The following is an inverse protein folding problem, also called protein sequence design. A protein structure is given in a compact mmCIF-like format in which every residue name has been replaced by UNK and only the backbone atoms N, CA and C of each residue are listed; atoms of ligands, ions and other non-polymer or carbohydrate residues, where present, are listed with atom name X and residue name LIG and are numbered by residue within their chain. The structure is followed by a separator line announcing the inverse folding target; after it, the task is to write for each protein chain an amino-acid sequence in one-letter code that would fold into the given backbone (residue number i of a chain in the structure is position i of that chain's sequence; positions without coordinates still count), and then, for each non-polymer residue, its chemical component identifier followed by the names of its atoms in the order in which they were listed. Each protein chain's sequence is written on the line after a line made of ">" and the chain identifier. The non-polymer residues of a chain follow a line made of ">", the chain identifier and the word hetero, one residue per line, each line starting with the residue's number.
data_IF_942185291974
#
_entry.id   IF_942185291974
#
_cell.length_a   1.000
_cell.length_b   1.000
_cell.length_c   1.000
_cell.angle_alpha   90.00
_cell.angle_beta   90.00
_cell.angle_gamma   90.00
#
_symmetry.space_group_name_H-M   'P 1'
#
loop_
_entity.id
_entity.type
_entity.pdbx_description
1 polymer ?
#
# COMPACT_ATOMS: atom_id res chain seq x y z
N UNK A 1 -2.63 18.77 -14.03
CA UNK A 1 -2.05 17.02 -14.88
C UNK A 1 -0.76 17.00 -15.41
N UNK A 2 -1.04 17.54 -16.57
CA UNK A 2 0.76 17.12 -17.43
C UNK A 2 1.78 17.57 -16.22
N UNK A 3 1.89 18.89 -15.99
CA UNK A 3 2.79 19.25 -15.23
C UNK A 3 3.52 18.43 -13.94
N UNK A 4 2.39 18.12 -13.16
CA UNK A 4 2.36 17.06 -12.07
C UNK A 4 2.86 15.84 -12.31
N UNK A 5 2.42 15.46 -13.44
CA UNK A 5 3.10 13.81 -14.06
C UNK A 5 4.79 14.47 -14.53
N UNK A 6 4.68 14.96 -15.44
CA UNK A 6 6.17 15.68 -15.46
C UNK A 6 7.68 16.00 -14.11
N UNK A 7 6.70 16.45 -12.99
CA UNK A 7 7.69 16.50 -11.78
C UNK A 7 7.65 15.46 -11.07
N UNK A 8 6.88 14.83 -11.21
CA UNK A 8 6.67 13.03 -10.85
C UNK A 8 7.96 12.47 -11.25
N UNK A 9 7.85 12.29 -12.71
CA UNK A 9 8.63 11.30 -13.65
C UNK A 9 9.98 12.09 -13.35
N UNK A 10 10.28 12.93 -12.85
CA UNK A 10 11.89 13.71 -12.66
C UNK A 10 12.83 13.69 -12.02
N UNK A 11 11.58 13.11 -10.54
CA UNK A 11 11.65 13.43 -9.18
C UNK A 11 12.11 12.13 -8.76
N UNK A 12 10.91 11.03 -8.98
CA UNK A 12 11.15 9.83 -8.02
C UNK A 12 11.35 9.00 -9.14
N UNK A 13 12.12 7.90 -8.44
CA UNK A 13 12.66 6.76 -9.06
C UNK A 13 11.28 5.72 -9.23
N UNK A 14 11.61 4.98 -10.45
CA UNK A 14 10.11 4.32 -10.91
C UNK A 14 9.29 3.37 -9.79
N UNK A 15 10.39 3.05 -9.29
CA UNK A 15 9.31 2.44 -7.47
C UNK A 15 8.64 3.01 -6.80
N UNK A 16 9.54 4.39 -6.84
CA UNK A 16 8.68 5.33 -5.93
C UNK A 16 7.16 6.48 -6.26
N UNK A 17 7.69 6.12 -7.61
CA UNK A 17 6.72 6.91 -8.61
C UNK A 17 5.74 5.54 -8.44
N UNK A 18 5.55 4.35 -8.92
CA UNK A 18 4.94 2.82 -8.66
C UNK A 18 3.82 3.49 -7.53
N UNK A 19 4.60 3.25 -6.47
CA UNK A 19 4.00 2.99 -4.87
C UNK A 19 3.21 4.15 -4.80
N UNK A 20 3.35 5.43 -5.13
CA UNK A 20 2.76 6.67 -4.98
C UNK A 20 1.16 6.65 -5.96
N UNK A 21 1.13 5.83 -7.29
CA UNK A 21 0.13 5.30 -7.86
C UNK A 21 -0.66 4.40 -7.71
N UNK A 22 0.23 3.18 -6.96
CA UNK A 22 -0.84 2.12 -6.84
C UNK A 22 -1.19 2.13 -5.35
N UNK A 23 -0.95 2.62 -4.57
CA UNK A 23 -1.46 2.83 -3.21
C UNK A 23 -2.52 3.78 -3.19
N UNK A 24 -2.88 4.15 -4.39
CA UNK A 24 -4.33 5.53 -4.92
C UNK A 24 -3.60 6.80 -3.82
N UNK A 25 -2.42 7.50 -4.02
CA UNK A 25 -2.31 8.23 -3.14
C UNK A 25 -2.13 9.43 -3.95
N UNK A 26 -1.69 9.42 -5.43
CA UNK A 26 -2.04 10.19 -6.18
C UNK A 26 -3.41 10.04 -7.06
N UNK A 27 -4.60 10.76 -6.88
CA UNK A 27 -5.75 10.70 -7.16
C UNK A 27 -5.63 11.54 -8.63
N UNK A 28 -4.66 12.49 -8.49
CA UNK A 28 -5.03 13.17 -10.30
C UNK A 28 -4.09 12.20 -11.56
N UNK A 29 -3.35 11.37 -10.97
CA UNK A 29 -2.95 10.36 -11.95
C UNK A 29 -4.04 9.64 -12.47
N UNK A 30 -5.09 8.58 -11.82
CA UNK A 30 -6.21 8.41 -11.86
C UNK A 30 -7.49 8.98 -12.56
N UNK A 31 -7.31 10.22 -13.63
CA UNK A 31 -8.14 10.80 -14.28
C UNK A 31 -9.91 10.84 -13.75
N UNK A 32 -10.59 11.03 -12.61
CA UNK A 32 -11.77 10.74 -11.99
C UNK A 32 -11.93 11.00 -10.22
N UNK A 33 -11.09 10.47 -9.63
CA UNK A 33 -12.11 10.88 -8.28
C UNK A 33 -11.57 12.20 -7.74
N UNK A 34 -13.05 12.38 -6.99
CA UNK A 34 -13.48 13.65 -6.69
C UNK A 34 -13.81 14.18 -5.55
N UNK A 35 -11.99 13.89 -4.69
CA UNK A 35 -12.35 14.63 -3.74
C UNK A 35 -10.69 14.68 -3.24
N UNK A 36 -10.29 15.17 -3.49
CA UNK A 36 -8.48 15.70 -3.05
C UNK A 36 -8.21 16.69 -3.64
N UNK A 37 -7.60 17.83 -2.81
CA UNK A 37 -7.26 19.02 -2.56
C UNK A 37 -5.28 18.76 -3.02
N UNK A 38 -5.36 20.21 -4.18
CA UNK A 38 -3.87 19.98 -4.93
C UNK A 38 -3.00 21.37 -4.35
N UNK A 39 -1.98 21.27 -3.82
CA UNK A 39 -1.05 22.41 -3.77
C UNK A 39 0.40 22.53 -4.50
N UNK A 40 0.41 23.38 -5.36
CA UNK A 40 1.34 23.74 -5.96
C UNK A 40 2.99 25.02 -5.43
N UNK A 41 4.32 24.43 -5.62
CA UNK A 41 4.98 25.58 -5.85
C UNK A 41 5.98 25.89 -6.73
N UNK A 42 6.35 27.39 -7.09
CA UNK A 42 7.10 27.15 -8.29
C UNK A 42 7.38 28.49 -8.13
N UNK A 43 8.58 28.67 -9.31
CA UNK A 43 8.99 30.22 -9.35
C UNK A 43 8.17 31.00 -10.25
N UNK A 44 7.82 32.10 -9.88
CA UNK A 44 7.25 33.24 -10.45
C UNK A 44 5.66 32.20 -10.90
N UNK A 45 4.81 33.56 -11.42
CA UNK A 45 3.54 32.84 -11.99
C UNK A 45 2.99 32.03 -12.69
N UNK A 46 3.94 31.32 -12.79
CA UNK A 46 3.84 29.92 -13.91
C UNK A 46 3.60 29.01 -13.32
N UNK A 47 2.30 28.20 -12.98
CA UNK A 47 1.91 26.68 -12.68
C UNK A 47 2.64 25.97 -13.92
N UNK A 48 2.71 26.51 -14.89
CA UNK A 48 2.94 25.63 -15.77
C UNK A 48 4.39 24.30 -15.75
N UNK A 49 4.85 24.70 -14.35
CA UNK A 49 6.25 23.57 -14.13
C UNK A 49 6.01 23.75 -12.94
N UNK A 50 5.43 23.72 -11.93
CA UNK A 50 5.63 23.45 -10.23
C UNK A 50 6.75 22.71 -10.41
N UNK A 51 7.77 23.48 -8.98
CA UNK A 51 9.04 22.81 -8.45
C UNK A 51 8.40 21.66 -7.23
N UNK A 52 7.47 21.97 -6.37
CA UNK A 52 6.58 21.06 -5.66
C UNK A 52 5.37 21.21 -5.94
N UNK A 53 4.52 19.78 -4.94
CA UNK A 53 3.34 19.21 -5.70
C UNK A 53 3.13 18.63 -4.35
N UNK A 54 2.29 18.91 -3.22
CA UNK A 54 1.14 18.37 -2.32
C UNK A 54 -0.18 17.87 -2.95
N UNK A 55 -0.73 16.83 -2.40
CA UNK A 55 -1.96 16.31 -2.64
C UNK A 55 -2.54 16.09 -1.19
N UNK A 56 -3.51 16.33 -1.27
CA UNK A 56 -4.61 15.72 0.50
C UNK A 56 -5.32 15.12 -0.39
N UNK A 57 -5.55 14.06 0.65
CA UNK A 57 -6.83 12.72 0.07
C UNK A 57 -8.20 12.72 1.17
N UNK A 58 -8.96 12.58 1.04
CA UNK A 58 -9.55 12.00 2.42
C UNK A 58 -10.13 10.53 2.25
N UNK A 59 -9.38 9.54 3.92
CA UNK A 59 -9.83 8.30 3.34
C UNK A 59 -10.56 7.95 4.77
N UNK A 60 -11.80 7.56 4.66
CA UNK A 60 -12.75 7.76 5.83
C UNK A 60 -13.05 8.82 6.76
N UNK A 61 -12.25 8.52 7.98
CA UNK A 61 -12.00 9.63 8.62
C UNK A 61 -10.79 10.14 9.11
N UNK A 62 -10.07 9.80 8.04
CA UNK A 62 -8.69 10.24 8.06
C UNK A 62 -8.37 11.00 6.92
N UNK A 63 -6.55 11.41 6.47
CA UNK A 63 -6.49 12.37 5.63
C UNK A 63 -5.25 12.00 5.60
N UNK A 64 -5.01 11.73 4.27
CA UNK A 64 -3.51 11.37 3.01
C UNK A 64 -2.93 12.44 3.13
N UNK A 65 -1.67 12.93 2.97
CA UNK A 65 -0.66 13.57 2.25
C UNK A 65 0.24 13.11 1.32
N UNK A 66 0.48 13.46 0.04
CA UNK A 66 1.63 12.64 -0.49
C UNK A 66 1.92 14.45 -0.92
N UNK A 67 3.39 13.86 -1.03
CA UNK A 67 4.36 15.41 -1.60
C UNK A 67 5.42 14.72 -2.21
N UNK A 68 5.93 15.28 -3.02
CA UNK A 68 6.91 15.16 -4.58
C UNK A 68 7.01 16.46 -4.27
N UNK A 69 9.12 17.16 -4.60
CA UNK A 69 9.29 18.10 -4.52
C UNK A 69 10.84 17.93 -5.43
N UNK A 70 10.77 18.87 -6.28
CA UNK A 70 12.44 18.53 -6.92
C UNK A 70 13.41 19.35 -6.07
N UNK A 71 14.84 17.85 -5.79
CA UNK A 71 15.91 18.20 -5.26
C UNK A 71 16.37 19.61 -5.03
N UNK A 72 16.04 20.68 -6.17
CA UNK A 72 17.31 22.24 -6.27
C UNK A 72 15.91 22.63 -5.13
N UNK A 73 14.31 22.35 -4.69
CA UNK A 73 13.92 23.49 -3.72
C UNK A 73 14.51 23.34 -2.20
N UNK A 74 14.05 24.31 -1.36
CA UNK A 74 14.51 24.01 -0.08
C UNK A 74 13.54 23.55 0.93
N UNK A 75 13.58 23.24 1.75
CA UNK A 75 13.13 22.42 2.79
C UNK A 75 11.76 23.45 3.43
N UNK A 76 11.95 24.51 3.40
CA UNK A 76 10.97 25.66 3.60
C UNK A 76 9.54 25.75 2.70
N UNK A 77 10.12 25.46 1.36
CA UNK A 77 8.57 24.97 0.28
C UNK A 77 7.64 24.12 0.46
N UNK A 78 8.66 22.38 1.48
CA UNK A 78 7.95 21.35 1.85
C UNK A 78 6.79 21.51 2.84
N UNK A 79 7.82 22.20 3.61
CA UNK A 79 7.10 23.03 5.17
C UNK A 79 5.72 23.72 5.24
N UNK A 80 5.59 24.88 4.19
CA UNK A 80 4.54 25.03 3.58
C UNK A 80 3.15 24.85 2.81
N UNK A 81 3.83 23.54 2.19
CA UNK A 81 2.91 23.12 1.38
C UNK A 81 2.34 21.69 2.52
N UNK A 82 2.77 21.35 3.43
CA UNK A 82 2.11 20.72 4.27
C UNK A 82 1.47 21.21 5.08
N UNK A 83 1.80 22.52 5.50
CA UNK A 83 0.76 23.06 6.79
C UNK A 83 -0.30 23.76 5.78
N UNK A 84 0.03 24.30 4.84
CA UNK A 84 -1.37 24.56 3.53
C UNK A 84 -2.31 23.17 3.73
N UNK A 85 -1.71 22.04 3.56
CA UNK A 85 -2.81 20.95 4.06
C UNK A 85 -3.54 20.81 5.00
N UNK A 86 -2.59 21.15 6.16
CA UNK A 86 -3.55 20.59 7.70
C UNK A 86 -4.29 21.94 7.51
N UNK A 87 -4.58 23.25 7.24
CA UNK A 87 -5.09 24.27 7.34
C UNK A 87 -6.32 24.06 6.80
N UNK A 88 -6.13 23.31 5.48
CA UNK A 88 -7.72 22.56 4.98
C UNK A 88 -8.51 21.50 5.68
N UNK A 89 -7.57 20.66 6.25
CA UNK A 89 -8.50 19.68 6.92
C UNK A 89 -8.68 20.22 8.58
N UNK A 90 -8.42 21.27 9.05
CA UNK A 90 -8.33 21.88 10.17
C UNK A 90 -10.37 22.64 9.80
N UNK A 91 -10.44 23.68 8.24
CA UNK A 91 -11.43 23.93 7.75
C UNK A 91 -12.24 22.84 7.82
N UNK A 92 -12.58 21.71 7.21
CA UNK A 92 -13.21 20.38 6.84
C UNK A 92 -13.52 19.58 8.12
N UNK A 93 -13.54 20.31 9.88
CA UNK A 93 -13.51 19.74 10.67
C UNK A 93 -12.60 18.76 11.89
N UNK A 94 -11.25 18.50 10.96
CA UNK A 94 -10.00 18.57 11.45
C UNK A 94 -9.91 16.41 11.26
N UNK A 95 -9.29 15.85 11.97
CA UNK A 95 -9.03 14.56 12.31
C UNK A 95 -7.58 13.93 11.71
N UNK A 96 -7.00 12.80 11.69
CA UNK A 96 -6.05 12.51 11.56
C UNK A 96 -5.26 12.25 10.38
N UNK A 97 -4.05 12.79 10.04
CA UNK A 97 -3.73 13.30 8.89
C UNK A 97 -1.98 12.03 9.04
N UNK A 98 -1.83 11.31 8.05
CA UNK A 98 -0.70 10.92 7.91
C UNK A 98 -0.08 11.37 6.75
N UNK A 99 1.46 12.00 6.30
CA UNK A 99 1.83 12.25 5.43
C UNK A 99 3.19 10.75 5.54
N UNK A 100 2.67 10.07 3.79
CA UNK A 100 3.94 8.96 3.69
C UNK A 100 5.06 9.36 2.88
N UNK A 101 6.26 9.40 3.41
CA UNK A 101 7.64 8.72 2.63
C UNK A 101 8.09 7.60 2.73
N UNK A 102 8.61 7.77 1.37
CA UNK A 102 9.22 6.60 0.37
C UNK A 102 10.90 6.90 1.25
N UNK A 103 11.18 5.73 1.55
CA UNK A 103 12.89 5.90 2.07
C UNK A 103 13.21 7.42 2.94
N UNK A 104 12.47 7.19 4.13
CA UNK A 104 12.58 8.67 4.94
C UNK A 104 14.25 8.91 5.18
N UNK A 105 14.39 9.88 5.48
CA UNK A 105 15.77 10.87 5.27
C UNK A 105 15.64 11.93 6.50
N UNK A 106 16.65 12.39 7.25
CA UNK A 106 16.91 13.36 7.97
C UNK A 106 16.21 14.42 7.76
N UNK A 107 16.22 15.06 6.23
CA UNK A 107 15.61 16.57 6.23
C UNK A 107 13.71 16.24 6.03
N UNK A 108 12.97 14.58 5.68
CA UNK A 108 11.97 14.67 6.26
C UNK A 108 11.44 14.42 7.19
N UNK A 109 12.06 13.95 8.44
CA UNK A 109 11.82 14.26 9.67
C UNK A 109 11.76 15.90 10.25
N UNK A 110 12.67 16.33 9.54
CA UNK A 110 12.83 18.23 9.76
C UNK A 110 11.47 18.97 9.12
N UNK A 111 11.29 18.45 7.86
CA UNK A 111 10.25 18.60 7.24
C UNK A 111 8.77 18.62 8.26
N UNK A 112 8.65 17.33 8.66
CA UNK A 112 8.03 16.95 9.46
C UNK A 112 7.35 17.90 10.38
N UNK A 113 8.54 17.03 11.60
CA UNK A 113 8.30 18.29 12.58
C UNK A 113 8.00 19.89 12.75
N UNK A 114 8.77 20.17 11.43
CA UNK A 114 8.72 21.77 11.31
C UNK A 114 7.51 22.41 10.97
N UNK A 115 6.34 21.20 10.26
CA UNK A 115 5.15 21.30 10.02
C UNK A 115 4.36 21.19 10.36
N UNK A 116 4.57 20.45 11.86
CA UNK A 116 3.74 19.92 13.47
C UNK A 116 3.23 18.50 13.21
N UNK A 117 4.02 17.66 12.23
CA UNK A 117 3.75 16.18 12.20
C UNK A 117 4.73 15.26 12.97
N UNK A 118 4.79 14.26 13.67
CA UNK A 118 5.60 13.50 14.06
C UNK A 118 5.90 12.34 13.60
N UNK A 119 6.82 11.15 13.65
CA UNK A 119 7.28 9.86 13.23
C UNK A 119 5.91 8.86 13.83
N UNK A 120 4.92 8.49 13.08
CA UNK A 120 3.90 7.39 13.32
C UNK A 120 4.83 6.16 12.84
N UNK A 121 3.59 5.17 12.13
CA UNK A 121 3.67 4.13 11.37
C UNK A 121 5.01 3.97 10.64
N UNK A 122 5.88 2.91 10.74
CA UNK A 122 6.65 2.78 9.82
C UNK A 122 6.71 1.22 8.50
N UNK A 123 6.53 0.94 7.83
CA UNK A 123 6.23 0.38 6.76
C UNK A 123 7.22 -0.21 5.91
N UNK A 124 7.19 -1.56 6.34
CA UNK A 124 8.18 -2.49 5.44
C UNK A 124 7.95 -3.33 4.39
N UNK A 125 8.50 -3.00 3.18
CA UNK A 125 8.36 -4.11 2.25
C UNK A 125 9.75 -4.54 2.63
N UNK A 126 9.01 -6.27 2.02
CA UNK A 126 10.01 -7.39 1.91
C UNK A 126 9.72 -8.15 0.92
N UNK A 127 11.08 -8.40 0.21
CA UNK A 127 11.15 -9.10 -0.81
C UNK A 127 11.91 -10.78 -0.33
N UNK A 128 11.63 -11.87 -1.68
CA UNK A 128 12.52 -12.92 -1.78
C UNK A 128 12.47 -13.27 -3.66
N UNK A 129 13.14 -14.22 -3.40
CA UNK A 129 13.71 -15.18 -4.75
C UNK A 129 12.60 -15.90 -4.87
N UNK A 130 11.70 -16.37 -6.13
CA UNK A 130 11.34 -17.16 -6.16
C UNK A 130 11.84 -18.26 -7.01
N UNK A 131 11.66 -19.95 -6.70
CA UNK A 131 10.03 -20.32 -6.25
C UNK A 131 10.96 -20.66 -4.51
N UNK A 132 10.11 -21.09 -3.20
CA UNK A 132 10.58 -20.47 -2.36
C UNK A 132 11.01 -22.09 -1.91
N UNK A 133 11.12 -23.34 -2.64
CA UNK A 133 11.32 -24.82 -2.58
C UNK A 133 10.80 -25.77 -1.27
N UNK A 134 10.07 -24.98 -0.42
CA UNK A 134 8.83 -25.05 0.56
C UNK A 134 7.54 -25.10 -0.13
N UNK A 135 7.04 -26.64 0.01
CA UNK A 135 5.37 -26.24 -0.15
C UNK A 135 4.50 -26.39 1.08
N UNK A 136 3.12 -26.95 0.78
CA UNK A 136 2.18 -26.37 1.75
C UNK A 136 0.91 -27.69 0.96
N UNK A 137 0.32 -28.25 1.90
CA UNK A 137 -0.74 -29.58 1.44
C UNK A 137 -2.31 -28.91 1.63
N UNK A 138 -2.16 -27.78 2.26
CA UNK A 138 -3.11 -26.63 2.77
C UNK A 138 -3.77 -26.36 1.83
N UNK A 139 -5.70 -26.98 1.46
CA UNK A 139 -6.18 -26.42 0.63
C UNK A 139 -7.07 -25.37 0.21
N UNK A 140 -6.85 -25.07 -0.68
CA UNK A 140 -7.27 -23.40 -0.71
C UNK A 140 -8.19 -23.13 -2.36
N UNK A 141 -8.84 -22.42 -2.57
CA UNK A 141 -9.85 -22.02 -3.62
C UNK A 141 -9.61 -20.73 -4.34
N UNK A 142 -9.81 -20.44 -5.84
CA UNK A 142 -9.97 -19.18 -6.11
C UNK A 142 -10.90 -18.68 -5.42
N UNK A 143 -10.94 -17.63 -5.65
CA UNK A 143 -12.15 -16.30 -4.93
C UNK A 143 -13.07 -16.44 -6.39
N UNK A 144 -14.44 -16.78 -5.92
CA UNK A 144 -15.83 -16.71 -6.68
C UNK A 144 -16.44 -15.27 -6.83
N UNK A 145 -16.15 -13.84 -7.22
CA UNK A 145 -17.03 -12.74 -7.87
C UNK A 145 -18.14 -13.21 -7.56
N UNK A 146 -18.83 -12.49 -6.63
CA UNK A 146 -20.47 -12.29 -6.51
C UNK A 146 -21.02 -13.19 -5.43
N UNK A 147 -20.23 -14.29 -5.43
CA UNK A 147 -20.70 -15.28 -4.69
C UNK A 147 -19.98 -15.65 -3.43
N UNK A 148 -18.44 -15.25 -3.35
CA UNK A 148 -17.84 -15.04 -2.05
C UNK A 148 -17.89 -13.73 -1.71
N UNK A 149 -18.01 -12.51 -2.01
CA UNK A 149 -18.05 -11.12 -1.97
C UNK A 149 -18.08 -11.18 -0.41
N UNK A 150 -19.71 -11.39 0.39
CA UNK A 150 -19.55 -10.86 1.89
C UNK A 150 -19.46 -11.77 2.83
N UNK A 151 -19.21 -12.77 2.29
CA UNK A 151 -18.08 -13.73 3.18
C UNK A 151 -16.82 -13.39 3.42
N UNK A 152 -15.93 -12.84 2.31
CA UNK A 152 -14.56 -12.26 2.35
C UNK A 152 -14.47 -11.32 2.96
N UNK A 153 -15.32 -10.01 2.49
CA UNK A 153 -15.69 -8.97 3.67
C UNK A 153 -15.65 -9.34 5.10
N UNK A 154 -16.50 -9.98 5.23
CA UNK A 154 -16.62 -10.44 7.00
C UNK A 154 -15.67 -10.98 7.51
N UNK A 155 -14.89 -11.44 6.92
CA UNK A 155 -13.59 -12.18 7.57
C UNK A 155 -12.54 -11.43 7.24
N UNK A 156 -12.36 -10.61 6.20
CA UNK A 156 -11.34 -9.19 5.93
C UNK A 156 -11.57 -8.33 7.56
N UNK A 157 -12.61 -7.76 7.52
CA UNK A 157 -13.07 -7.37 8.75
C UNK A 157 -12.75 -7.84 9.97
N UNK A 158 -13.23 -8.98 10.32
CA UNK A 158 -12.86 -9.63 11.32
C UNK A 158 -11.07 -9.84 11.46
N UNK A 159 -10.20 -10.23 10.46
CA UNK A 159 -8.87 -10.16 10.66
C UNK A 159 -7.94 -8.91 10.95
N UNK A 160 -8.83 -7.75 9.80
CA UNK A 160 -8.07 -6.74 9.75
C UNK A 160 -8.99 -5.63 11.33
N UNK A 161 -9.60 -5.83 12.46
CA UNK A 161 -10.86 -5.38 12.96
C UNK A 161 -9.51 -3.92 13.84
N UNK A 162 -8.67 -4.06 14.36
CA UNK A 162 -8.03 -3.42 14.97
C UNK A 162 -6.82 -1.95 13.62
N UNK A 163 -7.32 -2.62 12.32
CA UNK A 163 -5.98 -1.93 11.51
C UNK A 163 -6.43 -0.83 11.16
N UNK A 164 -5.90 0.45 10.77
CA UNK A 164 -6.40 2.33 10.11
C UNK A 164 -7.11 1.89 8.54
N UNK A 165 -5.81 0.74 7.92
CA UNK A 165 -6.21 0.90 6.52
C UNK A 165 -6.96 -0.17 5.74
N UNK A 166 -7.04 -1.57 6.44
CA UNK A 166 -7.80 -2.73 6.35
C UNK A 166 -9.21 -2.98 7.04
N UNK A 167 -9.26 -2.35 8.00
CA UNK A 167 -10.91 -2.42 8.80
C UNK A 167 -11.35 -2.18 7.88
N UNK A 168 -12.57 -2.12 8.35
CA UNK A 168 -13.98 -1.71 7.69
C UNK A 168 -14.21 -1.52 5.78
N UNK A 169 -13.46 -2.90 5.22
CA UNK A 169 -13.77 -2.40 3.83
C UNK A 169 -15.10 -2.84 3.62
N UNK A 170 -15.96 -2.62 2.58
CA UNK A 170 -17.23 -2.63 2.56
C UNK A 170 -17.49 -3.75 1.28
N UNK A 171 -18.22 -4.09 0.92
CA UNK A 171 -18.84 -4.55 -0.89
C UNK A 171 -18.13 -3.54 -1.55
N UNK A 172 -18.21 -2.35 -1.67
CA UNK A 172 -18.39 -1.07 -2.79
C UNK A 172 -16.52 -1.29 -2.45
N UNK A 173 -16.17 -1.15 -2.08
CA UNK A 173 -14.48 -0.98 -1.53
C UNK A 173 -13.99 -2.80 -2.10
N UNK A 174 -14.68 -3.37 -1.98
CA UNK A 174 -14.12 -4.66 -3.04
C UNK A 174 -14.66 -4.98 -4.63
N UNK A 175 -15.31 -4.28 -4.59
CA UNK A 175 -15.74 -3.89 -5.88
C UNK A 175 -14.66 -3.16 -6.58
N UNK A 176 -14.69 -2.13 -6.21
CA UNK A 176 -13.68 -1.05 -6.59
C UNK A 176 -12.44 -1.83 -6.73
N UNK A 177 -11.48 -2.52 -5.79
CA UNK A 177 -10.55 -3.25 -6.05
C UNK A 177 -10.59 -4.36 -7.46
N UNK A 178 -11.41 -4.94 -7.37
CA UNK A 178 -11.85 -6.33 -8.14
C UNK A 178 -11.85 -5.19 -9.56
N UNK A 179 -12.27 -4.10 -9.83
CA UNK A 179 -12.58 -3.18 -11.12
C UNK A 179 -11.08 -2.96 -11.90
N UNK A 180 -9.30 -3.08 -10.80
CA UNK A 180 -8.23 -2.39 -11.23
C UNK A 180 -7.70 -4.03 -12.30
N UNK A 181 -6.93 -3.28 -13.36
CA UNK A 181 -6.47 -4.17 -14.44
C UNK A 181 -5.47 -4.89 -14.01
N UNK A 182 -5.26 -5.07 -12.51
CA UNK A 182 -3.96 -6.23 -11.77
C UNK A 182 -5.08 -7.13 -11.78
N UNK A 183 -6.33 -6.89 -11.21
CA UNK A 183 -6.93 -7.74 -10.63
C UNK A 183 -7.06 -9.57 -11.28
N UNK A 184 -7.37 -10.66 -10.49
CA UNK A 184 -7.10 -11.84 -10.90
C UNK A 184 -7.44 -13.17 -9.25
N UNK A 185 -8.45 -13.34 -10.07
CA UNK A 185 -9.79 -14.00 -9.20
C UNK A 185 -8.93 -15.32 -8.69
N UNK A 186 -7.87 -16.02 -9.89
CA UNK A 186 -7.33 -16.91 -9.74
C UNK A 186 -6.25 -16.86 -8.66
N UNK A 187 -5.70 -15.97 -8.52
CA UNK A 187 -4.63 -15.06 -7.60
C UNK A 187 -5.44 -14.82 -6.16
N UNK A 188 -6.85 -14.86 -6.09
CA UNK A 188 -7.01 -14.61 -4.60
C UNK A 188 -7.37 -15.52 -3.48
N UNK A 189 -6.96 -16.23 -3.35
CA UNK A 189 -6.58 -18.05 -2.77
C UNK A 189 -7.54 -17.99 -1.06
N UNK A 190 -8.66 -18.63 -1.12
CA UNK A 190 -9.38 -18.63 -0.09
C UNK A 190 -9.55 -20.42 0.62
N UNK A 191 -9.13 -19.89 1.84
CA UNK A 191 -8.79 -21.27 2.68
C UNK A 191 -10.35 -21.64 3.40
N UNK A 192 -11.31 -22.24 3.05
CA UNK A 192 -12.74 -22.92 3.65
C UNK A 192 -12.24 -23.89 4.41
N UNK A 193 -13.12 -23.72 6.37
CA UNK A 193 -13.06 -24.66 6.82
C UNK A 193 -13.65 -26.12 6.11
N UNK A 194 -13.27 -27.28 6.31
CA UNK A 194 -13.62 -28.22 5.15
C UNK A 194 -14.87 -28.72 6.01
N UNK A 195 -15.58 -28.68 7.21
CA UNK A 195 -16.70 -29.07 8.08
C UNK A 195 -17.84 -27.97 7.90
N UNK A 196 -17.50 -26.56 8.43
CA UNK A 196 -18.37 -25.45 8.02
C UNK A 196 -18.62 -24.78 7.03
N UNK A 197 -17.77 -24.99 5.76
CA UNK A 197 -17.53 -24.17 4.23
C UNK A 197 -17.51 -22.69 4.66
N UNK A 198 -17.15 -22.76 6.04
CA UNK A 198 -17.10 -20.73 7.11
C UNK A 198 -15.50 -20.56 6.50
N UNK A 199 -15.02 -19.50 5.82
CA UNK A 199 -13.59 -18.70 5.53
C UNK A 199 -12.85 -18.88 6.67
N UNK A 200 -11.92 -19.39 6.58
CA UNK A 200 -10.94 -18.97 8.05
C UNK A 200 -9.46 -17.90 7.54
N UNK A 201 -9.25 -18.15 6.33
CA UNK A 201 -8.22 -17.61 6.55
C UNK A 201 -8.43 -17.09 4.58
N UNK A 202 -7.19 -15.75 4.24
CA UNK A 202 -7.13 -16.15 2.88
C UNK A 202 -5.97 -15.63 2.50
N UNK A 203 -5.50 -15.51 1.14
CA UNK A 203 -4.41 -14.77 0.17
C UNK A 203 -4.20 -14.39 -0.60
N UNK A 204 -4.68 -13.19 -1.16
CA UNK A 204 -4.76 -12.43 -2.13
C UNK A 204 -3.58 -12.12 -2.60
N UNK A 205 -3.39 -12.24 -4.05
CA UNK A 205 -2.08 -12.00 -4.89
C UNK A 205 -1.76 -10.96 -5.96
N UNK A 206 -1.13 -10.40 -5.92
CA UNK A 206 -1.27 -9.37 -7.11
C UNK A 206 0.15 -9.53 -8.09
N UNK A 207 0.12 -9.49 -9.23
CA UNK A 207 1.06 -9.33 -9.90
C UNK A 207 1.46 -7.81 -10.68
N UNK A 208 3.25 -7.11 -10.58
CA UNK A 208 3.55 -5.96 -10.82
C UNK A 208 3.70 -6.16 -12.27
N UNK A 209 2.84 -5.42 -13.03
CA UNK A 209 3.86 -4.76 -14.51
C UNK A 209 5.06 -5.48 -14.54
N UNK A 210 6.01 -5.35 -15.84
CA UNK A 210 7.55 -5.17 -15.89
C UNK A 210 7.74 -4.33 -15.59
N UNK A 211 8.81 -3.49 -14.83
CA UNK A 211 9.86 -2.30 -14.94
C UNK A 211 10.59 -2.19 -15.95
N UNK A 212 10.07 -1.01 -16.81
CA UNK A 212 11.22 -0.76 -17.82
C UNK A 212 12.05 -0.35 -17.37
N UNK A 213 13.49 -0.92 -18.40
CA UNK A 213 14.81 -1.23 -17.87
C UNK A 213 15.31 -1.49 -16.54
N UNK A 214 14.24 -2.86 -16.15
CA UNK A 214 14.98 -3.84 -15.09
C UNK A 214 16.21 -4.75 -15.46
N UNK A 215 17.42 -4.65 -16.07
CA UNK A 215 18.76 -5.50 -16.41
C UNK A 215 18.05 -6.95 -15.39
N UNK A 216 17.36 -7.17 -14.57
CA UNK A 216 17.68 -8.43 -14.01
C UNK A 216 16.35 -9.59 -14.60
N UNK A 217 15.57 -8.95 -15.45
CA UNK A 217 14.04 -9.15 -16.07
C UNK A 217 12.71 -9.59 -15.04
N UNK A 218 13.01 -9.05 -13.55
CA UNK A 218 11.88 -9.69 -12.78
C UNK A 218 10.70 -9.33 -13.08
N UNK A 219 9.71 -10.29 -12.71
CA UNK A 219 8.79 -10.47 -12.62
C UNK A 219 8.42 -10.67 -11.43
N UNK A 220 7.65 -9.64 -10.78
CA UNK A 220 7.28 -9.52 -9.37
C UNK A 220 6.12 -8.88 -9.00
N UNK A 221 5.70 -10.67 -7.97
CA UNK A 221 4.25 -11.12 -7.42
C UNK A 221 4.82 -10.09 -5.90
N UNK A 222 3.57 -10.00 -5.84
CA UNK A 222 2.89 -9.54 -4.02
C UNK A 222 2.15 -10.48 -3.47
N UNK A 223 2.57 -10.26 -1.93
CA UNK A 223 1.25 -10.96 -1.56
C UNK A 223 0.30 -9.61 -1.10
N UNK A 224 -0.70 -9.27 -1.47
CA UNK A 224 -1.76 -8.25 -1.49
C UNK A 224 -2.09 -7.84 -0.61
N UNK A 225 -2.69 -8.76 0.19
CA UNK A 225 -3.38 -9.09 1.25
C UNK A 225 -3.64 -10.27 1.81
N UNK A 226 -3.45 -10.33 2.84
CA UNK A 226 -3.53 -12.31 3.97
C UNK A 226 -3.92 -11.84 5.49
N UNK A 227 -5.12 -12.63 5.73
CA UNK A 227 -5.98 -12.57 6.43
C UNK A 227 -6.51 -13.84 7.18
N UNK A 228 -6.55 -14.45 8.50
CA UNK A 228 -6.71 -15.30 9.09
C UNK A 228 -7.91 -14.98 10.17
N UNK A 229 -9.37 -15.20 10.23
CA UNK A 229 -9.54 -15.54 11.59
C UNK A 229 -9.15 -15.50 12.56
N UNK A 230 -9.77 -14.59 13.04
CA UNK A 230 -8.91 -14.79 15.01
C UNK A 230 -9.05 -15.63 15.45
N UNK A 231 -10.14 -16.11 15.14
CA UNK A 231 -11.03 -17.79 15.90
C UNK A 231 -9.84 -18.69 15.30
N UNK A 232 -9.11 -19.07 14.32
CA UNK A 232 -8.29 -19.80 13.30
C UNK A 232 -7.03 -19.92 13.86
N UNK A 233 -6.58 -18.48 14.61
CA UNK A 233 -4.90 -18.92 14.71
C UNK A 233 -4.42 -19.03 15.47
N UNK A 234 -3.02 -19.54 15.18
CA UNK A 234 -1.79 -20.30 16.02
C UNK A 234 -1.87 -21.79 15.88
N UNK A 235 -2.25 -22.21 14.79
CA UNK A 235 -1.57 -23.41 13.63
C UNK A 235 -1.03 -23.67 12.80
N UNK A 236 -0.40 -22.55 12.75
CA UNK A 236 0.81 -22.49 11.61
C UNK A 236 -0.34 -21.96 9.86
N UNK A 237 -1.32 -21.72 9.84
CA UNK A 237 -1.94 -21.61 9.31
C UNK A 237 -1.64 -20.08 7.74
N UNK A 238 -1.39 -19.16 8.97
CA UNK A 238 -0.76 -17.86 8.00
C UNK A 238 0.69 -18.56 7.23
N UNK A 239 1.76 -19.31 8.09
CA UNK A 239 2.49 -19.73 7.19
C UNK A 239 2.45 -20.53 5.81
N UNK A 240 1.00 -21.24 6.03
CA UNK A 240 0.84 -22.37 4.65
C UNK A 240 0.12 -21.17 3.49
N UNK A 241 -0.88 -20.21 4.22
CA UNK A 241 -1.01 -18.90 3.76
C UNK A 241 -0.44 -18.56 2.43
N UNK A 242 0.92 -18.37 3.16
CA UNK A 242 2.00 -17.14 2.49
C UNK A 242 2.67 -18.77 1.58
N UNK A 243 3.05 -19.19 2.13
CA UNK A 243 3.53 -20.51 1.00
C UNK A 243 2.66 -20.83 -0.04
N UNK A 244 1.03 -21.19 0.15
CA UNK A 244 0.21 -21.40 -1.46
C UNK A 244 0.31 -20.16 -2.08
N UNK A 245 0.17 -18.90 -1.73
CA UNK A 245 0.33 -17.88 -2.68
C UNK A 245 1.75 -17.56 -2.97
N UNK A 246 2.79 -17.35 -2.21
CA UNK A 246 4.31 -17.74 -3.06
C UNK A 246 3.79 -18.90 -4.50
N UNK A 247 3.47 -20.32 -4.48
CA UNK A 247 3.70 -20.91 -5.23
C UNK A 247 2.72 -20.49 -6.12
N UNK A 248 1.42 -19.84 -6.11
CA UNK A 248 0.82 -19.58 -7.16
C UNK A 248 1.72 -18.63 -8.08
N UNK A 249 2.06 -17.23 -7.23
CA UNK A 249 2.35 -16.54 -8.04
C UNK A 249 4.06 -16.88 -8.79
N UNK A 250 4.59 -17.80 -8.46
CA UNK A 250 5.32 -18.57 -9.20
C UNK A 250 5.49 -19.60 -10.65
N UNK A 251 4.19 -20.13 -10.09
CA UNK A 251 3.65 -21.33 -10.64
C UNK A 251 2.56 -20.96 -11.88
N UNK A 252 1.42 -19.88 -11.51
CA UNK A 252 1.06 -19.07 -12.35
C UNK A 252 1.52 -18.08 -13.23
N UNK A 253 2.28 -17.16 -12.92
CA UNK A 253 2.28 -16.19 -13.06
C UNK A 253 4.37 -15.86 -13.19
N UNK A 254 4.68 -16.97 -13.45
CA UNK A 254 6.27 -17.26 -13.71
C UNK A 254 6.95 -15.72 -12.81
N UNK A 255 6.50 -15.60 -11.65
CA UNK A 255 7.14 -14.67 -10.99
C UNK A 255 8.34 -15.02 -10.44
N UNK A 256 9.32 -14.03 -10.55
CA UNK A 256 10.81 -14.82 -9.48
C UNK A 256 11.25 -14.26 -8.84
N UNK A 257 10.66 -12.85 -8.52
CA UNK A 257 10.48 -12.61 -7.14
C UNK A 257 9.11 -12.50 -5.99
N UNK A 258 8.90 -12.56 -4.79
CA UNK A 258 7.94 -12.05 -4.24
C UNK A 258 7.84 -10.51 -3.75
N UNK A 259 6.84 -10.12 -3.16
CA UNK A 259 7.25 -8.98 -2.15
C UNK A 259 5.97 -8.87 -1.56
N UNK A 260 6.37 -7.79 -0.16
CA UNK A 260 4.79 -7.69 0.50
C UNK A 260 4.89 -6.32 1.24
N UNK A 261 4.05 -5.88 2.08
CA UNK A 261 4.14 -5.04 3.30
C UNK A 261 4.37 -5.23 4.45
N UNK A 262 4.36 -4.78 5.18
CA UNK A 262 4.38 -5.36 6.93
C UNK A 262 4.60 -4.43 7.65
N UNK A 263 3.88 -3.83 8.42
CA UNK A 263 4.09 -2.94 9.79
C UNK A 263 4.85 -3.00 10.44
N UNK A 264 6.10 -2.62 10.79
CA UNK A 264 7.12 -2.58 11.99
C UNK A 264 6.86 -3.51 13.11
N UNK A 265 5.80 -2.62 13.82
CA UNK A 265 5.25 -2.96 14.89
C UNK A 265 4.30 -4.34 15.36
N UNK A 266 3.94 -4.38 13.50
CA UNK A 266 3.43 -6.43 13.61
C UNK A 266 4.37 -7.11 13.79
N UNK A 267 5.14 -7.22 15.08
CA UNK A 267 6.76 -8.44 15.21
C UNK A 267 5.86 -9.98 14.90
N UNK A 268 4.72 -10.27 15.16
CA UNK A 268 4.26 -11.66 14.41
C UNK A 268 4.15 -11.81 13.14
N UNK A 269 4.05 -11.32 12.03
CA UNK A 269 3.99 -11.03 11.24
C UNK A 269 5.49 -10.66 10.28
N UNK A 270 6.32 -9.90 10.67
CA UNK A 270 7.74 -9.97 10.67
C UNK A 270 8.62 -11.30 11.05
N UNK A 271 8.30 -11.88 11.89
CA UNK A 271 8.68 -13.34 12.49
C UNK A 271 8.51 -13.97 11.41
N UNK A 272 7.09 -13.86 11.05
CA UNK A 272 6.35 -14.87 10.42
C UNK A 272 7.78 -14.92 8.66
N UNK A 273 7.66 -13.79 8.27
CA UNK A 273 8.29 -13.47 6.79
C UNK A 273 9.72 -13.82 7.11
N UNK A 274 10.55 -13.00 7.68
CA UNK A 274 12.07 -13.84 8.12
C UNK A 274 12.00 -14.99 8.29
N UNK A 275 11.46 -15.77 8.67
CA UNK A 275 11.55 -17.38 8.82
C UNK A 275 11.14 -18.07 7.58
N UNK A 276 10.33 -17.24 6.58
CA UNK A 276 9.80 -17.26 5.16
C UNK A 276 11.08 -17.20 4.29
N UNK A 277 12.18 -16.58 4.68
CA UNK A 277 13.35 -16.12 3.99
C UNK A 277 12.99 -14.45 3.37
N UNK A 278 12.09 -13.73 3.68
CA UNK A 278 11.84 -11.94 3.10
C UNK A 278 12.93 -11.52 3.70
N UNK A 279 13.29 -10.17 3.23
CA UNK A 279 14.31 -9.54 3.72
C UNK A 279 13.90 -8.32 3.17
N UNK A 280 14.48 -7.40 4.09
CA UNK A 280 13.76 -5.53 3.99
C UNK A 280 14.77 -5.46 2.67
N UNK A 281 13.87 -5.04 1.63
CA UNK A 281 13.87 -3.88 0.74
C UNK A 281 14.09 -2.87 1.02
N UNK A 282 12.98 -2.09 1.71
CA UNK A 282 13.17 -0.75 2.21
C UNK A 282 11.71 -0.36 2.77
N UNK A 283 12.38 1.16 3.72
CA UNK A 283 10.77 1.31 4.80
C UNK A 283 10.16 2.43 4.13
N UNK A 284 9.03 2.79 4.45
CA UNK A 284 8.67 3.66 4.56
C UNK A 284 8.12 3.88 5.63
N UNK A 285 7.42 5.64 5.95
CA UNK A 285 7.52 6.52 7.08
C UNK A 285 6.01 7.13 6.87
N UNK A 286 4.93 7.36 7.61
CA UNK A 286 4.47 7.91 8.18
C UNK A 286 4.73 9.06 9.26
N UNK A 287 4.20 10.51 8.76
CA UNK A 287 4.22 11.42 9.47
C UNK A 287 2.77 11.68 10.10
N UNK A 288 2.31 11.69 10.89
CA UNK A 288 1.31 12.07 11.79
C UNK A 288 0.93 13.34 11.97
N UNK A 289 -0.05 13.82 12.55
CA UNK A 289 -0.82 14.85 13.16
C UNK A 289 -2.50 14.07 13.07
N UNK A 290 -2.94 14.94 14.73
CA UNK A 290 -4.12 15.06 14.66
C UNK A 290 -4.37 16.74 14.66
N UNK A 291 -5.22 17.09 13.60
CA UNK A 291 -5.81 18.25 13.61
C UNK A 291 -7.59 18.17 13.91
#
# INVERSE_FOLDING_TARGET
>A
VGAVRALLDATLPAEAHRLAVDRQWIDIARHGRRRYAGFLAGDDDVLDQPNAYAQLTRQGSSWAIELVQSPAIGEAVAVDLLRSALDVVAAEGGGAVHWWVHEPADRHVRVGEAAGLSPGRELRQLRRPLPVGKTTDLVVRPFVPGADDEAWVALNNRAFAAHPDQADWTLATLVDRMAEPWFDAAGFLLHPDPASGRLLGFCWTKVHPPVPDDAEGTILGEIYVIGIDPDAGGRGLGRDLVLAGLDHLHRSSAATHAMLYVDADNEGAVRLYDRLGFTLHHTDQAYEAVI
#
